data_IF_875565601629
#
_entry.id   IF_875565601629
#
_cell.length_a   1.000
_cell.length_b   1.000
_cell.length_c   1.000
_cell.angle_alpha   90.00
_cell.angle_beta   90.00
_cell.angle_gamma   90.00
#
_symmetry.space_group_name_H-M   'P 1'
#
loop_
_entity.id
_entity.type
_entity.pdbx_description
1 polymer ?
#
# COMPACT_ATOMS: atom_id res chain seq x y z
N UNK A 1 -11.31 -5.34 -8.28
CA UNK A 1 -10.22 -6.47 -8.08
C UNK A 1 -11.20 -7.30 -7.03
N UNK A 2 -11.91 -8.36 -6.86
CA UNK A 2 -12.50 -9.00 -6.22
C UNK A 2 -12.01 -9.67 -5.49
N UNK A 3 -12.36 -10.25 -4.45
CA UNK A 3 -11.70 -10.95 -3.24
C UNK A 3 -11.84 -12.47 -3.80
N UNK A 4 -11.74 -13.32 -3.23
CA UNK A 4 -12.16 -15.11 -4.04
C UNK A 4 -13.76 -15.57 -4.00
N UNK A 5 -14.15 -15.22 -2.80
CA UNK A 5 -15.02 -15.60 -2.85
C UNK A 5 -16.14 -14.54 -3.25
N UNK A 6 -15.34 -13.30 -3.89
CA UNK A 6 -16.57 -12.00 -4.21
C UNK A 6 -17.64 -11.56 -2.75
N UNK A 7 -16.97 -11.24 -1.87
CA UNK A 7 -17.91 -10.81 -0.72
C UNK A 7 -17.01 -9.05 -0.58
N UNK A 8 -15.60 -8.79 -0.83
CA UNK A 8 -15.50 -7.30 -0.82
C UNK A 8 -14.93 -7.35 -2.26
N UNK A 9 -14.88 -6.09 -2.95
CA UNK A 9 -14.03 -5.41 -4.08
C UNK A 9 -13.32 -4.02 -3.31
N UNK A 10 -12.02 -3.78 -4.48
CA UNK A 10 -11.52 -3.19 -4.11
C UNK A 10 -11.24 -2.81 -5.78
N UNK A 11 -11.18 -1.19 -5.98
CA UNK A 11 -11.38 -0.87 -7.52
C UNK A 11 -10.03 0.53 -7.19
N UNK A 12 -9.30 0.92 -8.13
CA UNK A 12 -8.91 2.46 -8.25
C UNK A 12 -9.99 3.04 -9.85
N UNK A 13 -10.39 4.09 -9.98
CA UNK A 13 -10.47 4.72 -11.00
C UNK A 13 -10.29 6.19 -11.14
N UNK A 14 -10.11 7.00 -12.28
CA UNK A 14 -9.59 8.27 -12.73
C UNK A 14 -11.03 8.75 -11.81
N UNK A 15 -10.59 10.06 -11.14
CA UNK A 15 -11.16 10.43 -10.04
C UNK A 15 -12.24 11.40 -11.00
N UNK A 16 -11.89 11.93 -12.19
CA UNK A 16 -13.01 13.20 -13.04
C UNK A 16 -13.93 12.29 -13.71
N UNK A 17 -12.99 11.42 -15.06
CA UNK A 17 -14.12 10.32 -15.65
C UNK A 17 -14.66 9.27 -14.83
N UNK A 18 -14.43 9.09 -14.15
CA UNK A 18 -14.89 8.00 -13.20
C UNK A 18 -14.54 6.14 -14.48
N UNK A 19 -13.47 6.61 -14.57
CA UNK A 19 -12.91 4.72 -15.40
C UNK A 19 -12.47 4.30 -14.62
N UNK A 20 -12.92 3.04 -14.71
CA UNK A 20 -12.04 2.01 -13.59
C UNK A 20 -10.82 2.00 -13.96
N UNK A 21 -9.47 1.95 -13.53
CA UNK A 21 -7.79 1.62 -14.12
C UNK A 21 -7.87 0.01 -14.56
N UNK A 22 -7.45 -0.54 -15.23
CA UNK A 22 -7.36 -1.90 -15.85
C UNK A 22 -6.25 -2.41 -14.74
N UNK A 23 -7.30 -3.66 -14.23
CA UNK A 23 -6.44 -4.71 -13.56
C UNK A 23 -5.40 -5.96 -13.80
N UNK A 24 -4.40 -6.36 -13.93
CA UNK A 24 -3.42 -7.18 -14.70
C UNK A 24 -2.87 -8.14 -13.66
N UNK A 25 -3.32 -9.24 -14.07
CA UNK A 25 -2.50 -10.34 -13.11
C UNK A 25 -2.79 -10.60 -11.81
N UNK A 26 -3.96 -10.80 -11.71
CA UNK A 26 -4.99 -10.78 -10.32
C UNK A 26 -4.99 -12.30 -9.80
N UNK A 27 -4.23 -12.09 -8.68
CA UNK A 27 -3.89 -13.43 -7.39
C UNK A 27 -4.26 -13.44 -6.75
N UNK A 28 -5.20 -14.22 -6.00
CA UNK A 28 -5.97 -14.88 -5.09
C UNK A 28 -4.68 -15.95 -3.91
N UNK A 29 -4.34 -15.17 -3.00
CA UNK A 29 -3.47 -15.73 -1.58
C UNK A 29 -4.48 -15.92 -0.95
N UNK A 30 -4.88 -17.79 -0.67
CA UNK A 30 -5.22 -17.65 0.90
C UNK A 30 -4.50 -17.24 2.05
N UNK A 31 -5.58 -16.60 3.27
CA UNK A 31 -5.17 -16.45 4.10
C UNK A 31 -4.32 -18.20 5.09
N UNK A 32 -3.66 -17.64 5.81
CA UNK A 32 -2.90 -18.37 7.22
C UNK A 32 -3.11 -18.01 8.25
N UNK A 33 -2.08 -18.89 9.45
CA UNK A 33 -2.62 -18.33 10.71
C UNK A 33 -1.67 -16.95 10.94
N UNK A 34 -0.91 -16.65 10.33
CA UNK A 34 -0.35 -15.51 10.89
C UNK A 34 -0.77 -14.24 10.00
N UNK A 35 -1.05 -14.35 8.23
CA UNK A 35 -1.56 -13.73 7.19
C UNK A 35 -3.17 -13.52 7.05
N UNK A 36 -3.65 -12.22 6.64
CA UNK A 36 -4.70 -12.32 6.28
C UNK A 36 -4.89 -13.39 4.48
N UNK A 37 -5.91 -13.28 4.27
CA UNK A 37 -6.51 -13.60 2.84
C UNK A 37 -5.83 -12.25 1.85
N UNK A 38 -5.08 -12.37 0.64
CA UNK A 38 -4.59 -11.44 -0.19
C UNK A 38 -5.09 -11.79 -1.48
N UNK A 39 -5.32 -10.37 -2.31
CA UNK A 39 -5.67 -10.05 -3.33
C UNK A 39 -4.81 -9.27 -3.31
N UNK A 40 -3.93 -9.66 -4.57
CA UNK A 40 -2.68 -8.94 -5.22
C UNK A 40 -2.70 -8.51 -7.38
N UNK A 41 -2.83 -7.28 -7.80
CA UNK A 41 -2.95 -6.96 -8.86
C UNK A 41 -2.32 -6.22 -9.15
N UNK A 42 -1.62 -5.97 -10.48
CA UNK A 42 -1.08 -4.84 -11.20
C UNK A 42 -1.93 -4.28 -12.03
N UNK A 43 -1.77 -2.63 -11.63
CA UNK A 43 -2.16 -1.70 -11.99
C UNK A 43 -1.03 -0.53 -13.12
N UNK A 44 -1.70 -0.35 -14.46
CA UNK A 44 -0.93 1.02 -14.89
C UNK A 44 -1.59 2.21 -14.69
N UNK A 45 0.11 2.74 -14.35
CA UNK A 45 -0.31 4.24 -13.56
C UNK A 45 -1.19 4.86 -14.38
N UNK A 46 -1.74 6.27 -14.35
CA UNK A 46 -1.88 7.66 -15.18
C UNK A 46 -1.30 8.65 -14.60
N UNK A 47 -1.30 9.90 -15.51
CA UNK A 47 -0.90 10.67 -14.34
C UNK A 47 -2.37 11.58 -13.88
N UNK A 48 -3.08 11.23 -14.13
CA UNK A 48 -4.52 11.87 -13.56
C UNK A 48 -4.57 11.61 -12.03
N UNK A 49 -5.54 12.25 -11.31
CA UNK A 49 -5.92 12.19 -9.73
C UNK A 49 -6.86 10.63 -9.91
N UNK A 50 -6.89 10.20 -8.85
CA UNK A 50 -7.44 8.74 -8.84
C UNK A 50 -8.28 8.85 -7.65
N UNK A 51 -9.50 7.84 -7.69
CA UNK A 51 -10.54 7.48 -6.34
C UNK A 51 -9.64 5.61 -6.21
N UNK A 52 -9.47 5.51 -4.98
CA UNK A 52 -9.71 4.26 -4.17
C UNK A 52 -10.87 3.77 -3.61
N UNK A 53 -11.52 2.92 -4.17
CA UNK A 53 -12.88 2.47 -3.60
C UNK A 53 -12.98 0.78 -3.52
N UNK A 54 -13.73 0.77 -2.56
CA UNK A 54 -14.42 -0.55 -1.60
C UNK A 54 -15.84 -0.45 -1.98
N UNK A 55 -15.87 -1.90 -2.29
CA UNK A 55 -17.43 -2.30 -2.09
C UNK A 55 -17.80 -3.53 -1.33
N UNK A 56 -18.66 -3.86 -0.90
CA UNK A 56 -19.01 -4.95 0.16
C UNK A 56 -20.67 -5.53 -0.44
N UNK A 57 -20.25 -7.04 -0.94
CA UNK A 57 -21.23 -7.61 -1.59
C UNK A 57 -22.34 -7.74 -0.26
N UNK A 58 -23.76 -7.87 -0.83
CA UNK A 58 -24.64 -7.86 0.23
C UNK A 58 -25.00 -9.02 0.81
N UNK A 59 -24.19 -10.22 0.54
CA UNK A 59 -23.79 -11.29 1.01
C UNK A 59 -23.06 -11.42 2.55
N UNK A 60 -21.81 -9.99 2.42
CA UNK A 60 -21.01 -9.68 3.25
C UNK A 60 -22.19 -9.68 4.57
N UNK A 61 -22.43 -10.14 5.52
CA UNK A 61 -23.35 -10.09 6.36
C UNK A 61 -22.46 -10.81 7.86
N UNK A 62 -21.41 -9.34 7.95
CA UNK A 62 -20.38 -9.48 9.02
C UNK A 62 -21.43 -9.13 10.24
N UNK A 63 -22.39 -8.48 10.23
CA UNK A 63 -23.12 -7.62 11.48
C UNK A 63 -22.40 -6.87 12.14
N UNK A 64 -20.96 -6.51 11.77
CA UNK A 64 -19.90 -5.80 12.40
C UNK A 64 -19.63 -4.88 11.51
N UNK A 65 -18.86 -3.56 12.03
CA UNK A 65 -18.18 -2.55 11.38
C UNK A 65 -16.97 -2.99 10.91
N UNK A 66 -16.22 -2.24 9.73
CA UNK A 66 -15.02 -2.17 9.34
C UNK A 66 -14.56 -1.08 9.41
N UNK A 67 -12.90 -1.55 9.05
CA UNK A 67 -11.70 -0.48 9.36
C UNK A 67 -11.15 -0.91 8.58
N UNK A 68 -11.15 0.10 7.22
CA UNK A 68 -10.32 -0.19 6.19
C UNK A 68 -8.93 0.60 6.59
N UNK A 69 -7.46 0.36 6.51
CA UNK A 69 -6.57 1.05 6.25
C UNK A 69 -5.85 1.00 5.02
N UNK A 70 -5.75 2.26 4.65
CA UNK A 70 -5.23 2.90 3.52
C UNK A 70 -3.09 2.90 3.56
N UNK A 71 -2.43 2.27 2.82
CA UNK A 71 -1.25 2.55 2.66
C UNK A 71 -0.69 2.71 1.55
N UNK A 72 -0.03 3.60 1.00
CA UNK A 72 0.71 3.89 0.19
C UNK A 72 2.37 4.16 0.13
N UNK A 73 2.89 3.38 -0.78
CA UNK A 73 4.59 2.84 -0.73
C UNK A 73 4.98 2.70 0.88
N UNK A 74 4.15 1.93 1.73
CA UNK A 74 3.77 1.46 3.40
C UNK A 74 3.76 2.66 4.45
N UNK A 75 3.25 3.49 3.71
CA UNK A 75 2.64 4.95 4.19
C UNK A 75 1.52 5.01 4.66
N UNK A 76 1.12 5.19 5.73
CA UNK A 76 -0.54 5.01 6.33
C UNK A 76 -0.85 6.74 5.60
N UNK A 77 -2.20 6.63 5.24
CA UNK A 77 -3.04 7.94 4.23
C UNK A 77 -4.18 8.49 5.44
N UNK A 78 -4.10 7.57 5.98
CA UNK A 78 -5.42 7.15 6.88
C UNK A 78 -6.94 6.13 6.54
N UNK A 79 -7.64 6.19 7.55
CA UNK A 79 -8.31 5.21 7.40
C UNK A 79 -9.43 5.60 7.21
N UNK A 80 -10.50 4.18 7.23
CA UNK A 80 -11.82 4.84 6.86
C UNK A 80 -13.04 3.13 7.74
N UNK A 81 -13.63 4.06 8.57
CA UNK A 81 -14.77 3.22 9.00
C UNK A 81 -15.79 3.03 8.41
N UNK A 82 -16.43 1.46 7.75
CA UNK A 82 -16.98 1.30 7.19
C UNK A 82 -18.37 0.41 8.01
N UNK A 83 -19.17 1.07 8.08
CA UNK A 83 -20.27 0.81 8.99
C UNK A 83 -21.05 -0.48 8.25
N UNK A 84 -21.70 -1.29 9.27
CA UNK A 84 -22.61 -2.50 8.91
C UNK A 84 -23.37 -2.06 7.57
N UNK A 85 -24.21 -0.89 7.70
CA UNK A 85 -25.33 -0.18 6.59
C UNK A 85 -24.35 0.22 5.30
N UNK A 86 -23.35 0.83 4.96
CA UNK A 86 -22.90 0.99 4.02
C UNK A 86 -21.82 0.22 3.39
N UNK A 87 -22.61 -0.09 1.86
CA UNK A 87 -21.89 -0.93 1.24
C UNK A 87 -20.93 -0.01 0.23
N UNK A 88 -20.53 0.65 0.23
CA UNK A 88 -19.70 1.59 -0.59
C UNK A 88 -18.65 2.81 0.20
N UNK A 89 -17.22 2.80 0.22
CA UNK A 89 -16.63 3.91 0.89
C UNK A 89 -15.19 4.09 -0.58
N UNK A 90 -15.25 5.40 -0.63
CA UNK A 90 -14.50 5.73 -1.45
C UNK A 90 -13.23 6.97 -0.68
N UNK A 91 -11.79 6.97 -0.61
CA UNK A 91 -10.57 7.97 -0.76
C UNK A 91 -10.83 8.63 -2.05
N UNK A 92 -11.28 9.80 -2.16
CA UNK A 92 -11.05 10.83 -3.01
C UNK A 92 -9.62 11.75 -2.89
N UNK A 93 -9.39 11.89 -1.83
CA UNK A 93 -8.27 12.75 -1.18
C UNK A 93 -7.46 12.50 0.06
N UNK A 94 -6.78 12.72 0.45
CA UNK A 94 -5.73 13.00 1.80
C UNK A 94 -5.60 14.14 2.14
N UNK A 95 -5.46 14.08 3.22
CA UNK A 95 -5.37 15.56 4.50
C UNK A 95 -3.93 15.26 4.77
N UNK A 96 -3.30 16.53 4.32
CA UNK A 96 -1.69 16.44 4.66
C UNK A 96 -1.30 18.05 5.47
N UNK A 97 -0.21 18.10 6.28
CA UNK A 97 0.32 19.21 7.15
C UNK A 97 1.47 19.62 6.29
N UNK A 98 1.68 20.56 6.30
CA UNK A 98 2.97 20.98 5.38
C UNK A 98 3.79 21.77 7.05
N UNK A 99 5.24 22.09 6.79
CA UNK A 99 6.43 22.32 7.76
C UNK A 99 5.95 23.14 8.63
N UNK A 100 4.34 24.09 8.26
CA UNK A 100 4.34 25.61 9.26
C UNK A 100 3.00 24.83 9.63
N UNK A 101 2.83 23.55 9.79
CA UNK A 101 1.67 22.64 10.59
C UNK A 101 0.49 23.39 9.64
N UNK A 102 0.15 23.90 8.92
CA UNK A 102 -0.97 24.09 7.81
C UNK A 102 -2.10 22.51 7.42
N UNK A 103 -2.92 22.90 7.13
CA UNK A 103 -3.86 21.89 6.84
C UNK A 103 -3.89 22.08 5.62
N UNK A 104 -4.00 20.66 4.92
CA UNK A 104 -4.12 20.41 3.19
C UNK A 104 -4.86 19.48 2.80
N UNK A 105 -5.85 19.92 1.55
CA UNK A 105 -6.15 18.11 1.35
C UNK A 105 -6.02 18.72 -0.39
N UNK A 106 -5.43 17.14 -0.66
CA UNK A 106 -4.82 16.85 -1.84
C UNK A 106 -5.59 15.66 -2.13
N UNK A 107 -5.55 15.98 -3.74
CA UNK A 107 -6.23 14.80 -4.42
C UNK A 107 -4.96 13.68 -4.32
N UNK A 108 -5.45 12.38 -4.83
CA UNK A 108 -4.48 11.32 -4.54
C UNK A 108 -3.86 10.95 -6.44
N UNK A 109 -2.59 10.90 -6.18
CA UNK A 109 -1.83 11.06 -7.82
C UNK A 109 -0.80 10.12 -7.56
N UNK A 110 -0.26 9.35 -8.64
CA UNK A 110 0.72 8.51 -8.73
C UNK A 110 1.89 9.54 -8.82
N UNK A 111 2.56 9.56 -7.87
CA UNK A 111 3.77 10.33 -7.77
C UNK A 111 4.76 9.28 -8.45
N UNK A 112 5.93 10.37 -9.27
CA UNK A 112 6.62 9.74 -10.00
C UNK A 112 7.91 9.86 -8.65
N UNK A 113 8.23 8.68 -8.35
CA UNK A 113 9.90 8.55 -7.50
C UNK A 113 10.92 9.35 -8.01
N UNK A 114 11.69 9.98 -7.16
CA UNK A 114 12.15 11.17 -7.15
C UNK A 114 14.08 10.06 -7.88
N UNK A 115 13.89 10.74 -8.93
CA UNK A 115 15.00 10.31 -9.57
C UNK A 115 16.00 11.24 -9.59
N UNK A 116 17.69 10.95 -9.06
CA UNK A 116 18.90 11.50 -9.13
C UNK A 116 19.61 11.09 -10.23
N UNK A 117 20.54 12.04 -11.00
CA UNK A 117 21.37 11.25 -12.04
C UNK A 117 22.79 10.95 -11.16
N UNK A 118 22.87 11.39 -10.05
CA UNK A 118 23.94 11.22 -9.58
C UNK A 118 23.59 9.60 -8.53
N UNK A 119 24.62 9.10 -8.68
CA UNK A 119 24.29 7.65 -7.95
C UNK A 119 24.52 7.93 -6.35
N UNK A 120 25.65 8.61 -5.77
CA UNK A 120 26.03 9.38 -4.64
C UNK A 120 24.78 10.26 -3.65
N UNK A 121 23.64 10.38 -4.68
CA UNK A 121 22.73 11.20 -3.96
C UNK A 121 21.42 9.94 -3.90
N UNK A 122 21.25 9.14 -4.38
CA UNK A 122 20.08 7.67 -3.91
C UNK A 122 20.28 7.06 -2.77
N UNK A 123 19.17 7.60 -1.97
CA UNK A 123 19.23 7.39 -0.47
C UNK A 123 17.64 6.62 -0.02
N UNK A 124 17.40 5.45 -1.32
CA UNK A 124 16.85 4.71 -1.98
C UNK A 124 16.91 3.65 -0.18
N UNK A 125 16.26 3.04 0.75
CA UNK A 125 16.84 2.25 1.51
C UNK A 125 16.00 0.84 0.36
N UNK A 126 16.90 -0.31 0.73
CA UNK A 126 16.34 -1.79 0.10
C UNK A 126 14.46 -2.06 0.32
N UNK A 127 14.51 -1.41 1.95
CA UNK A 127 13.05 -1.93 2.32
C UNK A 127 11.75 -1.16 1.35
N UNK A 128 12.54 0.78 1.38
CA UNK A 128 11.63 1.66 0.24
C UNK A 128 11.37 1.06 -1.21
N UNK A 129 12.29 0.03 -1.80
CA UNK A 129 12.36 -0.94 -3.02
C UNK A 129 11.61 -1.46 -3.14
N UNK A 130 11.40 -2.28 -2.30
CA UNK A 130 9.95 -3.15 -1.95
C UNK A 130 9.11 -2.82 -2.11
N UNK A 131 8.61 -1.53 -1.32
CA UNK A 131 7.21 -1.08 -1.19
C UNK A 131 7.00 -0.29 -2.62
N UNK A 132 7.73 0.34 -2.80
CA UNK A 132 7.77 1.30 -4.01
C UNK A 132 6.76 1.04 -4.81
N UNK A 133 5.77 1.71 -5.07
CA UNK A 133 4.54 1.02 -6.46
C UNK A 133 3.47 0.73 -6.05
N UNK A 134 3.13 0.16 -4.88
CA UNK A 134 2.34 -0.52 -3.67
C UNK A 134 1.29 0.37 -2.78
N UNK A 135 -0.10 -0.08 -3.24
CA UNK A 135 -0.82 0.16 -2.64
C UNK A 135 -1.58 -0.86 -2.22
N UNK A 136 -1.48 -0.57 -0.06
CA UNK A 136 -1.96 -1.82 0.37
C UNK A 136 -3.66 -0.88 1.04
N UNK A 137 -4.34 -2.09 0.83
CA UNK A 137 -5.75 -1.66 1.86
C UNK A 137 -5.97 -2.85 2.73
N UNK A 138 -6.18 -2.76 4.23
CA UNK A 138 -5.85 -4.07 5.21
C UNK A 138 -7.43 -3.47 5.65
N UNK A 139 -8.10 -4.77 5.70
CA UNK A 139 -9.36 -4.36 6.46
C UNK A 139 -10.08 -5.25 7.48
N UNK A 140 -9.81 -4.38 8.64
CA UNK A 140 -10.20 -5.38 9.92
C UNK A 140 -11.86 -5.16 10.46
N UNK A 141 -12.47 -6.33 10.94
CA UNK A 141 -13.73 -6.24 10.92
C UNK A 141 -13.91 -5.77 12.99
N UNK A 142 -14.74 -5.05 13.25
CA UNK A 142 -14.98 -4.89 14.31
C UNK A 142 -16.14 -4.12 14.71
N UNK A 143 -16.30 -2.92 15.85
CA UNK A 143 -16.88 -2.21 16.67
C UNK A 143 -16.89 -1.02 16.62
N UNK A 144 -17.83 -0.02 15.97
CA UNK A 144 -17.30 1.36 16.34
C UNK A 144 -18.32 1.83 17.11
N UNK A 145 -17.90 2.59 18.17
CA UNK A 145 -18.62 3.74 18.79
C UNK A 145 -18.42 4.78 18.40
N UNK A 146 -19.07 5.50 18.53
CA UNK A 146 -19.37 7.28 18.07
C UNK A 146 -19.04 8.04 19.04
N UNK A 147 -17.74 8.53 19.75
CA UNK A 147 -17.12 9.16 21.23
C UNK A 147 -17.52 10.57 20.73
N UNK A 148 -17.75 10.80 21.87
CA UNK A 148 -18.72 12.26 22.29
C UNK A 148 -17.73 13.51 22.84
N UNK A 149 -16.77 12.98 23.58
CA UNK A 149 -15.79 13.51 23.88
C UNK A 149 -14.35 13.32 23.05
N UNK A 150 -13.64 14.93 22.88
CA UNK A 150 -12.81 15.09 22.41
C UNK A 150 -11.55 14.71 23.80
N UNK A 151 -11.18 13.26 23.28
CA UNK A 151 -10.49 13.49 23.95
C UNK A 151 -9.08 13.65 22.88
N UNK A 152 -8.03 13.89 23.74
CA UNK A 152 -6.83 13.94 22.87
C UNK A 152 -6.67 13.77 21.78
N UNK A 153 -6.69 14.17 20.91
CA UNK A 153 -6.26 13.94 19.26
C UNK A 153 -5.97 13.28 19.30
N UNK A 154 -6.08 11.83 18.60
CA UNK A 154 -5.03 11.05 17.72
C UNK A 154 -4.67 12.32 16.55
N UNK A 155 -4.00 12.75 16.68
CA UNK A 155 -3.26 13.62 15.74
C UNK A 155 -2.90 12.60 14.32
N UNK A 156 -3.40 12.25 13.73
CA UNK A 156 -3.52 11.67 12.55
C UNK A 156 -1.71 12.20 12.38
N UNK A 157 -1.06 10.81 13.22
CA UNK A 157 0.23 11.13 13.05
C UNK A 157 1.12 12.01 11.74
N UNK A 158 2.12 12.88 12.64
CA UNK A 158 2.01 13.60 11.04
C UNK A 158 2.78 12.39 10.21
N UNK A 159 2.40 12.05 8.88
CA UNK A 159 3.00 11.06 8.42
C UNK A 159 4.61 10.89 7.87
N UNK A 160 5.24 10.65 9.17
CA UNK A 160 6.37 10.99 9.74
C UNK A 160 7.83 10.67 8.81
N UNK A 161 7.58 11.38 7.56
CA UNK A 161 8.36 10.54 7.01
C UNK A 161 8.19 11.60 5.31
N UNK A 162 9.10 12.16 4.88
CA UNK A 162 8.33 12.68 3.39
C UNK A 162 7.63 12.19 2.90
N UNK A 163 6.60 11.99 2.95
CA UNK A 163 4.97 11.23 2.46
C UNK A 163 4.93 11.81 1.13
N UNK A 164 5.56 12.37 0.07
CA UNK A 164 6.07 12.85 -0.90
C UNK A 164 6.15 14.54 -0.80
N UNK A 165 7.69 14.84 -0.99
CA UNK A 165 7.07 16.31 -0.54
C UNK A 165 6.76 16.51 -2.57
N UNK A 166 5.59 16.52 -2.49
CA UNK A 166 4.81 16.65 -3.44
C UNK A 166 5.04 18.01 -4.19
N UNK A 167 6.51 18.27 -4.60
CA UNK A 167 7.19 19.72 -5.21
C UNK A 167 6.21 19.88 -6.38
N UNK A 168 5.30 20.00 -6.21
CA UNK A 168 4.39 20.59 -7.26
C UNK A 168 2.79 19.91 -7.75
N UNK A 169 2.16 19.54 -6.93
CA UNK A 169 1.35 19.44 -7.24
C UNK A 169 0.38 20.68 -7.05
N UNK A 170 -0.16 20.88 -8.01
CA UNK A 170 -0.78 22.56 -8.33
C UNK A 170 -1.96 22.27 -7.22
N UNK A 171 -2.84 21.31 -6.68
CA UNK A 171 -4.06 21.51 -6.36
C UNK A 171 -3.99 21.11 -5.12
N UNK A 172 -2.95 21.62 -4.33
CA UNK A 172 -3.47 21.73 -2.86
C UNK A 172 -4.26 22.76 -2.51
N UNK A 173 -5.42 22.77 -2.09
CA UNK A 173 -6.40 23.67 -1.57
C UNK A 173 -6.25 23.84 -0.06
N UNK A 174 -5.93 25.07 0.55
CA UNK A 174 -6.39 25.42 1.81
C UNK A 174 -7.39 24.84 2.69
N UNK A 175 -7.29 24.37 3.42
CA UNK A 175 -9.19 23.82 4.66
C UNK A 175 -8.71 24.37 5.84
N UNK A 176 -10.08 24.87 5.78
CA UNK A 176 -10.74 24.42 7.38
C UNK A 176 -10.24 23.62 7.76
N UNK A 177 -9.59 23.40 9.02
CA UNK A 177 -9.59 22.23 10.22
C UNK A 177 -10.93 21.62 10.76
N UNK A 178 -10.95 21.10 9.47
CA UNK A 178 -12.06 19.88 10.08
C UNK A 178 -11.85 19.10 11.15
N UNK A 179 -12.30 19.32 11.88
CA UNK A 179 -12.37 18.00 13.17
C UNK A 179 -13.27 16.85 12.79
N UNK A 180 -12.52 15.64 12.73
CA UNK A 180 -12.82 14.38 12.08
C UNK A 180 -13.75 13.91 13.28
N UNK A 181 -15.02 13.33 12.86
CA UNK A 181 -15.46 12.50 14.02
C UNK A 181 -14.92 11.34 14.31
N UNK A 182 -14.51 11.27 15.80
CA UNK A 182 -13.64 10.49 16.33
C UNK A 182 -14.32 9.25 16.35
N UNK A 183 -13.84 8.18 16.98
CA UNK A 183 -14.15 6.98 16.26
C UNK A 183 -13.43 6.17 17.46
N UNK A 184 -13.76 5.63 17.90
CA UNK A 184 -13.40 4.70 18.90
C UNK A 184 -13.79 2.86 18.39
N UNK A 185 -12.79 2.38 17.57
CA UNK A 185 -13.20 1.02 16.28
C UNK A 185 -12.28 -0.02 17.60
N UNK A 186 -13.19 -0.67 17.78
CA UNK A 186 -12.97 -1.91 18.91
C UNK A 186 -12.53 -3.27 17.97
N UNK A 187 -11.48 -3.53 17.22
CA UNK A 187 -11.56 -5.03 16.45
C UNK A 187 -12.11 -6.09 16.76
N UNK A 188 -12.69 -6.62 16.80
CA UNK A 188 -13.41 -8.07 16.62
C UNK A 188 -12.25 -9.25 16.80
N UNK A 189 -12.55 -10.23 17.93
CA UNK A 189 -11.78 -10.90 18.10
C UNK A 189 -10.50 -10.74 18.53
N UNK A 190 -9.50 -11.19 17.79
CA UNK A 190 -7.82 -10.82 17.91
C UNK A 190 -7.38 -9.92 17.22
N UNK A 191 -8.31 -8.80 16.59
CA UNK A 191 -8.07 -8.06 15.84
C UNK A 191 -7.19 -8.35 14.60
N UNK A 192 -7.27 -9.53 14.01
CA UNK A 192 -6.52 -10.38 12.47
C UNK A 192 -7.31 -9.34 11.81
N UNK A 193 -6.64 -8.94 10.80
CA UNK A 193 -7.04 -8.67 9.27
C UNK A 193 -8.29 -9.22 8.82
N UNK A 194 -9.20 -9.40 8.52
CA UNK A 194 -10.28 -10.25 7.47
C UNK A 194 -9.59 -10.37 5.97
N UNK A 195 -8.70 -8.97 5.25
CA UNK A 195 -8.96 -9.44 4.10
C UNK A 195 -7.61 -8.13 3.49
N UNK A 196 -6.77 -8.50 3.03
CA UNK A 196 -5.86 -7.18 2.19
C UNK A 196 -5.77 -7.40 0.32
N UNK A 197 -5.94 -6.32 0.51
CA UNK A 197 -5.84 -5.99 -0.94
C UNK A 197 -4.63 -4.85 -1.55
N UNK A 198 -3.91 -5.89 -2.39
CA UNK A 198 -2.66 -4.80 -3.01
C UNK A 198 -2.84 -4.88 -4.50
N UNK A 199 -2.35 -3.13 -4.71
CA UNK A 199 -2.01 -3.01 -6.20
C UNK A 199 -0.73 -2.37 -6.13
N UNK A 200 0.49 -3.37 -7.15
CA UNK A 200 1.35 -2.67 -7.60
C UNK A 200 0.88 -2.19 -8.84
N UNK A 201 1.42 -0.55 -8.73
CA UNK A 201 1.49 0.30 -10.01
C UNK A 201 3.06 0.62 -10.50
N UNK A 202 2.61 0.18 -11.65
CA UNK A 202 3.75 0.49 -12.56
C UNK A 202 3.41 1.31 -14.32
N UNK A 203 4.67 1.60 -14.66
CA UNK A 203 4.31 2.63 -15.91
C UNK A 203 4.55 1.58 -16.80
N UNK A 204 2.91 1.72 -17.94
CA UNK A 204 2.62 0.92 -19.25
C UNK A 204 3.77 0.32 -19.95
N UNK A 205 5.27 1.57 -20.14
CA UNK A 205 6.55 0.79 -20.71
C UNK A 205 6.93 -0.56 -19.55
N UNK A 206 7.10 -0.43 -18.53
CA UNK A 206 7.60 -1.24 -17.55
C UNK A 206 6.60 -2.44 -17.75
N UNK A 207 4.81 -2.35 -17.34
CA UNK A 207 4.26 -3.47 -17.40
C UNK A 207 4.26 -4.08 -19.06
N UNK A 208 4.55 -3.76 -20.38
CA UNK A 208 5.33 -3.97 -21.56
C UNK A 208 6.54 -5.06 -21.29
N UNK A 209 7.41 -4.31 -20.88
CA UNK A 209 8.75 -5.06 -20.29
C UNK A 209 9.25 -5.87 -19.90
N UNK A 210 7.45 -6.34 -18.51
CA UNK A 210 7.95 -7.78 -18.04
C UNK A 210 6.48 -7.93 -18.72
N UNK A 211 6.40 -8.25 -19.88
CA UNK A 211 5.52 -8.99 -20.48
C UNK A 211 3.90 -9.26 -19.43
N UNK A 212 3.34 -8.60 -18.60
CA UNK A 212 2.71 -8.28 -18.52
C UNK A 212 1.30 -7.68 -19.09
N UNK A 213 1.67 -6.91 -19.84
CA UNK A 213 0.59 -6.28 -21.22
C UNK A 213 1.55 -6.87 -22.25
N UNK A 214 0.55 -7.64 -23.77
CA UNK A 214 1.06 -7.34 -24.79
C UNK A 214 1.64 -6.37 -25.56
N UNK A 215 2.52 -6.21 -26.37
CA UNK A 215 3.37 -4.97 -27.20
C UNK A 215 2.15 -5.23 -28.67
N UNK A 216 1.24 -3.94 -28.70
CA UNK A 216 0.78 -4.15 -29.88
C UNK A 216 1.66 -4.06 -31.07
N UNK A 217 2.10 -4.65 -31.92
CA UNK A 217 2.90 -4.71 -33.18
C UNK A 217 2.41 -3.60 -34.22
N UNK A 218 1.27 -3.37 -34.41
CA UNK A 218 0.61 -1.95 -35.26
C UNK A 218 0.86 -0.75 -34.94
N UNK A 219 1.57 -0.58 -33.62
CA UNK A 219 1.80 0.80 -33.04
C UNK A 219 2.85 1.91 -33.05
N UNK A 220 4.26 0.91 -33.66
CA UNK A 220 5.25 1.61 -34.20
C UNK A 220 5.61 2.38 -35.47
N UNK A 221 5.25 3.85 -35.32
CA UNK A 221 5.32 4.82 -35.79
C UNK A 221 5.88 5.81 -35.03
N UNK A 222 7.24 6.26 -35.22
CA UNK A 222 7.68 7.62 -34.59
C UNK A 222 7.48 8.39 -33.05
N UNK A 223 8.50 7.41 -32.26
CA UNK A 223 9.16 8.34 -31.35
C UNK A 223 10.29 7.98 -30.41
N UNK A 224 11.16 8.52 -30.47
CA UNK A 224 12.51 8.27 -30.38
C UNK A 224 12.67 8.21 -28.52
N UNK A 225 12.16 7.34 -28.30
CA UNK A 225 12.31 7.51 -26.41
C UNK A 225 13.86 7.03 -26.02
N UNK A 226 14.53 7.26 -25.52
CA UNK A 226 15.24 6.86 -24.50
C UNK A 226 15.39 5.89 -24.20
N UNK A 227 16.03 5.04 -23.89
CA UNK A 227 16.03 3.73 -23.36
C UNK A 227 15.99 3.41 -22.34
N UNK A 228 15.13 3.63 -20.83
CA UNK A 228 15.11 3.12 -19.77
C UNK A 228 15.49 1.63 -19.64
N UNK A 229 16.91 0.97 -19.80
CA UNK A 229 17.68 -0.04 -19.33
C UNK A 229 17.90 0.17 -17.62
N UNK A 230 17.15 -0.43 -17.36
CA UNK A 230 17.40 -1.22 -15.79
C UNK A 230 19.02 -1.75 -16.25
N UNK A 231 20.45 -1.72 -15.76
CA UNK A 231 21.65 -2.63 -15.44
C UNK A 231 21.38 -3.78 -14.87
N UNK A 232 21.38 -4.66 -15.75
CA UNK A 232 21.24 -5.75 -15.55
C UNK A 232 22.28 -6.34 -13.87
N UNK A 233 21.23 -5.94 -12.68
CA UNK A 233 22.05 -6.59 -11.65
C UNK A 233 22.68 -8.00 -11.65
N UNK A 234 23.55 -7.85 -11.81
CA UNK A 234 24.68 -9.57 -11.59
C UNK A 234 23.93 -9.97 -10.31
N UNK A 235 23.32 -11.37 -10.15
CA UNK A 235 23.49 -12.20 -9.24
C UNK A 235 24.65 -12.27 -9.17
N UNK A 236 25.65 -11.85 -8.33
CA UNK A 236 26.13 -12.56 -7.85
C UNK A 236 26.39 -13.58 -6.79
N UNK A 237 26.39 -14.94 -7.67
CA UNK A 237 26.37 -16.36 -7.02
C UNK A 237 27.30 -16.23 -5.70
N UNK A 238 26.78 -16.19 -4.35
CA UNK A 238 27.11 -15.97 -3.04
C UNK A 238 27.78 -17.40 -3.19
N UNK A 239 29.19 -17.78 -3.31
CA UNK A 239 29.82 -18.43 -3.48
C UNK A 239 30.26 -18.95 -1.92
N UNK A 240 29.54 -20.01 -1.42
CA UNK A 240 29.84 -20.84 -0.07
C UNK A 240 31.94 -21.17 0.17
N UNK A 241 32.59 -20.23 0.45
CA UNK A 241 33.56 -21.32 1.27
C UNK A 241 33.45 -22.17 1.61
N UNK A 242 34.47 -23.58 1.31
CA UNK A 242 34.07 -25.16 1.79
C UNK A 242 35.17 -24.99 2.88
N UNK A 243 34.48 -25.38 4.05
CA UNK A 243 35.45 -26.54 5.02
C UNK A 243 36.81 -26.09 5.33
N UNK A 244 36.87 -25.67 6.53
CA UNK A 244 37.85 -25.67 7.32
C UNK A 244 37.83 -26.48 8.16
N UNK A 245 39.02 -27.20 8.79
CA UNK A 245 38.81 -28.20 9.42
C UNK A 245 38.30 -28.67 10.68
N UNK A 246 38.00 -29.82 11.22
CA UNK A 246 38.22 -30.32 12.80
C UNK A 246 39.32 -30.08 13.49
N UNK A 247 39.66 -29.83 15.03
CA UNK A 247 40.15 -30.10 15.68
C UNK A 247 38.83 -30.49 17.28
N UNK A 248 39.08 -31.76 17.76
CA UNK A 248 38.36 -32.31 18.37
C UNK A 248 39.09 -31.50 19.47
N UNK A 249 38.20 -31.45 20.90
CA UNK A 249 39.07 -31.88 22.05
C UNK A 249 37.91 -31.51 23.68
N UNK A 250 37.59 -32.66 24.21
CA UNK A 250 37.69 -32.83 26.05
C UNK A 250 36.28 -31.81 26.64
N UNK A 251 35.50 -32.85 26.66
CA UNK A 251 34.95 -33.45 27.89
C UNK A 251 34.61 -32.14 29.51
N UNK A 252 33.65 -31.69 29.47
CA UNK A 252 33.79 -30.75 30.80
C UNK A 252 31.93 -31.82 31.42
N UNK A 253 32.34 -32.01 32.81
CA UNK A 253 31.64 -32.84 33.31
C UNK A 253 30.37 -32.28 34.15
N UNK A 254 29.26 -33.38 34.03
CA UNK A 254 28.34 -33.43 34.96
C UNK A 254 28.36 -32.48 36.30
N UNK A 255 27.64 -31.41 37.10
CA UNK A 255 27.04 -31.31 38.45
C UNK A 255 25.56 -31.01 38.02
N UNK A 256 25.26 -32.20 39.01
CA UNK A 256 23.62 -31.96 39.26
C UNK A 256 23.63 -31.36 40.97
N UNK A 257 22.92 -30.79 41.29
CA UNK A 257 22.33 -30.45 42.83
C UNK A 257 21.77 -29.26 42.84
N UNK A 258 20.05 -29.46 42.65
CA UNK A 258 19.21 -30.05 44.17
C UNK A 258 18.92 -28.57 44.77
N UNK A 259 18.28 -28.17 44.92
CA UNK A 259 16.78 -28.09 45.75
C UNK A 259 15.76 -27.39 45.41
#
# INVERSE_FOLDING_TARGET
MLTRNGLLEAWIEEKESKIRLNEYQVEHIPGNQIDPPTTICFLEITNEPFTINLEKSERLFIGSDLRAICEIDKRDIGFSIWKADLYQISWKSIWERDERNRLYKSSLKFDVVPTTTDPRKVDISTDDLESIGTISITITPGTTKRCRSPREVETFDKVKGKAMENRGTSDRVKSEEWQPPFYDFKPSGNGRPYHRFIFNYRSRPVLKFFEIIKSNKNSLSSTSSRRFMPSKIKKEILSTPSRGKRSDISDFKDTSFAT
#
